data_IF_078294112063
#
_entry.id   IF_078294112063
#
_cell.length_a   1.000
_cell.length_b   1.000
_cell.length_c   1.000
_cell.angle_alpha   90.00
_cell.angle_beta   90.00
_cell.angle_gamma   90.00
#
_symmetry.space_group_name_H-M   'P 1'
#
loop_
_entity.id
_entity.type
_entity.pdbx_description
1 polymer ?
#
# COMPACT_ATOMS: atom_id res chain seq x y z
N UNK A 1 5.34 59.63 48.40
CA UNK A 1 4.98 59.78 46.99
C UNK A 1 4.27 58.81 47.68
N UNK A 2 3.00 59.28 46.74
CA UNK A 2 1.42 58.73 46.38
C UNK A 2 1.11 57.66 45.70
N UNK A 3 0.35 56.72 46.24
CA UNK A 3 -0.53 55.83 45.49
C UNK A 3 -1.08 56.09 44.17
N UNK A 4 -1.81 57.51 43.76
CA UNK A 4 -1.97 57.89 42.90
C UNK A 4 -0.97 57.98 41.53
N UNK A 5 0.16 58.51 41.85
CA UNK A 5 1.37 58.34 40.79
C UNK A 5 1.45 56.80 40.46
N UNK A 6 1.36 55.70 41.38
CA UNK A 6 1.54 54.68 40.47
C UNK A 6 0.43 53.93 39.91
N UNK A 7 -0.95 54.37 40.37
CA UNK A 7 -1.67 54.24 39.35
C UNK A 7 -2.26 55.04 38.27
N UNK A 8 -1.64 55.96 37.96
CA UNK A 8 -1.25 56.53 36.86
C UNK A 8 -0.64 55.95 36.10
N UNK A 9 0.66 55.51 36.79
CA UNK A 9 1.44 54.70 35.60
C UNK A 9 1.31 53.27 35.50
N UNK A 10 0.85 52.81 36.27
CA UNK A 10 -0.22 51.42 36.13
C UNK A 10 -1.24 51.70 34.40
N UNK A 11 -1.83 52.87 34.69
CA UNK A 11 -3.13 52.75 34.06
C UNK A 11 -2.30 53.34 32.24
N UNK A 12 -0.97 54.10 32.14
CA UNK A 12 -0.38 54.80 30.73
C UNK A 12 0.46 53.42 30.66
N UNK A 13 0.54 52.24 31.71
CA UNK A 13 1.51 50.83 31.02
C UNK A 13 0.78 50.06 30.56
N UNK A 14 -0.69 50.09 31.21
CA UNK A 14 -1.89 49.05 30.39
C UNK A 14 -2.42 49.91 29.28
N UNK A 15 -2.53 50.84 29.34
CA UNK A 15 -3.24 51.41 27.74
C UNK A 15 -1.69 51.57 26.91
N UNK A 16 -0.46 51.34 27.20
CA UNK A 16 0.29 51.09 25.84
C UNK A 16 0.93 50.03 25.75
N UNK A 17 0.21 48.43 26.60
CA UNK A 17 0.95 47.56 26.32
C UNK A 17 -0.63 46.63 26.11
N UNK A 18 -1.63 47.27 26.37
CA UNK A 18 -2.77 46.47 25.60
C UNK A 18 -3.08 46.07 23.91
N UNK A 19 -2.60 47.47 23.42
CA UNK A 19 -2.38 47.07 21.99
C UNK A 19 -1.28 45.77 21.32
N UNK A 20 -0.24 45.71 22.01
CA UNK A 20 1.02 45.18 21.63
C UNK A 20 0.31 44.04 21.92
N UNK A 21 -0.17 43.60 23.24
CA UNK A 21 -0.38 42.12 23.79
C UNK A 21 -1.55 41.84 22.84
N UNK A 22 -2.49 42.48 22.36
CA UNK A 22 -3.82 41.87 21.67
C UNK A 22 -2.93 41.77 20.21
N UNK A 23 -2.23 42.39 19.28
CA UNK A 23 -1.60 42.19 18.59
C UNK A 23 -0.93 40.99 18.34
N UNK A 24 -0.30 40.67 19.33
CA UNK A 24 0.84 39.54 19.84
C UNK A 24 -0.24 38.03 19.65
N UNK A 25 -1.18 38.56 20.84
CA UNK A 25 -2.39 37.50 20.78
C UNK A 25 -2.59 37.10 19.35
N UNK A 26 -3.37 37.82 18.43
CA UNK A 26 -4.07 37.65 17.21
C UNK A 26 -2.81 37.09 16.14
N UNK A 27 -1.81 37.88 15.94
CA UNK A 27 -0.73 37.02 15.08
C UNK A 27 -0.51 35.23 15.78
N UNK A 28 -0.65 34.93 17.09
CA UNK A 28 0.05 33.57 17.79
C UNK A 28 -1.54 33.00 17.16
N UNK A 29 -2.33 33.37 17.93
CA UNK A 29 -3.55 32.77 17.14
C UNK A 29 -3.90 32.09 15.44
N UNK A 30 -3.24 33.51 15.04
CA UNK A 30 -3.73 32.93 13.14
C UNK A 30 -2.75 31.92 13.45
N UNK A 31 -1.07 32.10 13.41
CA UNK A 31 0.00 30.87 13.27
C UNK A 31 -0.80 29.32 13.63
N UNK A 32 -1.55 29.37 14.69
CA UNK A 32 -2.07 28.38 15.64
C UNK A 32 -3.43 27.85 14.44
N UNK A 33 -4.11 28.43 14.19
CA UNK A 33 -5.34 28.29 12.68
C UNK A 33 -4.78 27.65 11.81
N UNK A 34 -3.86 28.23 11.34
CA UNK A 34 -2.66 28.10 10.17
C UNK A 34 -2.21 27.13 10.23
N UNK A 35 -1.68 26.37 11.01
CA UNK A 35 -0.47 25.36 11.31
C UNK A 35 -1.62 24.19 11.66
N UNK A 36 -3.52 24.36 12.49
CA UNK A 36 -4.27 23.35 12.75
C UNK A 36 -4.75 22.93 11.30
N UNK A 37 -5.28 24.01 10.21
CA UNK A 37 -5.86 23.96 9.31
C UNK A 37 -4.97 22.96 7.99
N UNK A 38 -3.23 23.61 7.99
CA UNK A 38 -2.96 22.82 7.44
C UNK A 38 -2.50 21.47 8.05
N UNK A 39 -2.06 21.09 8.90
CA UNK A 39 -2.30 19.77 9.87
C UNK A 39 -2.93 18.89 9.63
N UNK A 40 -4.51 19.65 9.21
CA UNK A 40 -5.90 18.96 9.22
C UNK A 40 -6.18 18.80 7.75
N UNK A 41 -5.76 19.59 6.64
CA UNK A 41 -5.47 19.53 5.52
C UNK A 41 -4.40 18.37 5.13
N UNK A 42 -3.26 18.40 5.35
CA UNK A 42 -2.29 17.31 5.32
C UNK A 42 -2.49 15.68 5.51
N UNK A 43 -3.51 15.83 6.81
CA UNK A 43 -3.81 14.61 6.98
C UNK A 43 -4.94 13.66 6.34
N UNK A 44 -5.91 14.67 6.04
CA UNK A 44 -7.25 14.52 5.09
C UNK A 44 -6.43 14.30 3.88
N UNK A 45 -5.46 14.56 3.27
CA UNK A 45 -4.85 13.89 1.97
C UNK A 45 -4.26 12.81 1.96
N UNK A 46 -3.30 12.45 3.15
CA UNK A 46 -2.86 11.03 3.77
C UNK A 46 -4.43 9.90 3.71
N UNK A 47 -5.05 10.40 4.68
CA UNK A 47 -5.98 9.37 4.26
C UNK A 47 -6.82 8.68 3.56
N UNK A 48 -7.10 9.92 2.43
CA UNK A 48 -7.89 9.42 1.11
C UNK A 48 -6.84 9.03 0.63
N UNK A 49 -5.63 8.94 0.11
CA UNK A 49 -4.85 8.49 -0.70
C UNK A 49 -4.66 7.00 -0.03
N UNK A 50 -4.43 6.76 1.45
CA UNK A 50 -4.62 5.46 1.97
C UNK A 50 -6.12 4.57 1.90
N UNK A 51 -6.87 5.15 1.37
CA UNK A 51 -8.44 4.97 1.08
C UNK A 51 -8.62 3.90 -0.24
N UNK A 52 -7.85 4.69 -1.29
CA UNK A 52 -7.63 4.43 -2.65
C UNK A 52 -6.92 3.88 -2.89
N UNK A 53 -5.70 3.30 -2.23
CA UNK A 53 -4.93 2.79 -2.27
C UNK A 53 -5.41 1.02 -1.86
N UNK A 54 -5.95 1.13 -0.50
CA UNK A 54 -6.81 0.29 -0.03
C UNK A 54 -7.78 -0.72 -1.24
N UNK A 55 -8.66 0.76 -1.74
CA UNK A 55 -9.65 0.38 -2.43
C UNK A 55 -8.87 -0.36 -3.57
N UNK A 56 -7.93 0.33 -4.19
CA UNK A 56 -7.06 -0.53 -5.51
C UNK A 56 -7.05 -1.69 -4.83
N UNK A 57 -6.07 -2.01 -3.97
CA UNK A 57 -5.39 -3.29 -3.13
C UNK A 57 -6.83 -4.48 -3.26
N UNK A 58 -7.92 -3.80 -2.81
CA UNK A 58 -9.27 -5.14 -2.78
C UNK A 58 -9.72 -4.72 -4.02
N UNK A 59 -9.71 -4.14 -4.74
CA UNK A 59 -10.23 -4.35 -6.65
C UNK A 59 -9.39 -6.02 -6.70
N UNK A 60 -8.05 -5.52 -7.14
CA UNK A 60 -6.72 -6.52 -7.30
C UNK A 60 -7.21 -7.97 -7.24
N UNK A 61 -7.77 -7.95 -5.50
CA UNK A 61 -7.82 -9.10 -5.24
C UNK A 61 -9.09 -9.55 -5.40
N UNK A 62 -10.15 -8.64 -5.72
CA UNK A 62 -11.16 -9.74 -6.11
C UNK A 62 -11.25 -9.76 -7.87
N UNK A 63 -10.53 -8.69 -8.51
CA UNK A 63 -9.75 -9.89 -9.77
C UNK A 63 -9.87 -10.90 -9.89
N UNK A 64 -8.37 -11.26 -8.99
CA UNK A 64 -7.45 -12.15 -8.99
C UNK A 64 -8.83 -13.50 -8.41
N UNK A 65 -9.83 -13.37 -7.18
CA UNK A 65 -10.82 -14.29 -7.02
C UNK A 65 -11.81 -14.43 -8.30
N UNK A 66 -11.67 -13.59 -8.64
CA UNK A 66 -12.89 -14.11 -9.92
C UNK A 66 -11.98 -14.46 -11.39
N UNK A 67 -10.38 -13.95 -11.25
CA UNK A 67 -10.27 -15.33 -12.24
C UNK A 67 -9.84 -16.46 -11.98
N UNK A 68 -9.15 -16.77 -10.31
CA UNK A 68 -9.28 -17.85 -10.26
C UNK A 68 -10.60 -19.01 -10.16
N UNK A 69 -11.75 -18.09 -9.94
CA UNK A 69 -13.25 -18.82 -9.89
C UNK A 69 -13.37 -19.46 -11.00
N UNK A 70 -13.28 -18.31 -12.24
CA UNK A 70 -13.83 -18.93 -13.70
C UNK A 70 -12.47 -20.11 -13.89
N UNK A 71 -11.67 -19.63 -13.31
CA UNK A 71 -10.46 -20.76 -14.38
C UNK A 71 -10.97 -22.29 -13.57
N UNK A 72 -11.71 -22.24 -11.98
CA UNK A 72 -12.35 -23.89 -11.37
C UNK A 72 -13.06 -23.95 -12.03
N UNK A 73 -14.02 -23.08 -12.20
CA UNK A 73 -15.48 -23.36 -13.26
C UNK A 73 -14.89 -23.91 -14.02
N UNK A 74 -13.96 -23.72 -15.36
CA UNK A 74 -14.45 -23.91 -16.53
C UNK A 74 -13.37 -26.07 -16.25
N UNK A 75 -12.75 -25.77 -15.40
CA UNK A 75 -12.05 -27.19 -14.99
C UNK A 75 -13.33 -28.57 -14.50
N UNK A 76 -14.56 -27.49 -13.29
CA UNK A 76 -15.66 -28.44 -13.39
C UNK A 76 -16.54 -28.87 -14.25
N UNK A 77 -16.51 -27.82 -14.93
CA UNK A 77 -17.57 -28.01 -16.56
C UNK A 77 -17.03 -29.16 -17.41
N UNK A 78 -15.72 -29.11 -17.41
CA UNK A 78 -14.69 -30.18 -18.25
C UNK A 78 -15.13 -31.62 -17.75
N UNK A 79 -16.14 -31.53 -16.42
CA UNK A 79 -16.20 -32.91 -15.84
C UNK A 79 -15.07 -33.81 -15.91
N UNK A 80 -13.73 -33.07 -15.86
CA UNK A 80 -13.12 -34.02 -15.27
C UNK A 80 -13.06 -35.03 -13.69
N UNK A 81 -12.39 -35.77 -13.42
CA UNK A 81 -12.24 -36.38 -12.19
C UNK A 81 -11.49 -35.93 -11.31
N UNK A 82 -11.88 -35.50 -10.00
CA UNK A 82 -11.81 -34.80 -8.77
C UNK A 82 -10.02 -34.61 -8.88
N UNK A 83 -9.42 -35.99 -9.07
CA UNK A 83 -7.78 -35.46 -9.29
C UNK A 83 -7.00 -35.18 -10.21
N UNK A 84 -7.79 -35.26 -11.76
CA UNK A 84 -7.01 -34.33 -12.79
C UNK A 84 -7.60 -32.97 -12.97
N UNK A 85 -8.24 -32.40 -11.92
CA UNK A 85 -8.81 -31.24 -11.51
C UNK A 85 -7.61 -30.82 -10.66
N UNK A 86 -7.34 -31.40 -9.18
CA UNK A 86 -6.44 -31.14 -8.92
C UNK A 86 -4.73 -30.86 -9.07
N UNK A 87 -4.47 -31.94 -10.23
CA UNK A 87 -3.29 -32.06 -10.98
C UNK A 87 -3.45 -30.71 -12.02
N UNK A 88 -4.65 -30.05 -12.88
CA UNK A 88 -4.36 -29.16 -13.83
C UNK A 88 -4.34 -27.92 -12.96
N UNK A 89 -4.52 -28.15 -11.35
CA UNK A 89 -4.39 -27.10 -10.43
C UNK A 89 -2.95 -26.66 -10.17
N UNK A 90 -2.18 -27.70 -9.96
CA UNK A 90 -1.23 -27.67 -9.29
C UNK A 90 0.14 -28.54 -10.17
N UNK A 91 0.11 -27.64 -11.64
CA UNK A 91 1.08 -28.66 -12.40
C UNK A 91 2.65 -29.07 -11.73
N UNK A 92 2.87 -30.15 -11.61
CA UNK A 92 3.73 -30.78 -11.39
C UNK A 92 5.37 -30.21 -11.83
N UNK A 93 6.06 -29.78 -11.02
CA UNK A 93 7.65 -29.25 -11.79
C UNK A 93 8.22 -30.02 -12.76
N UNK A 94 8.40 -29.29 -13.59
CA UNK A 94 9.30 -30.66 -15.00
C UNK A 94 10.60 -30.22 -14.34
N UNK A 95 11.00 -31.78 -14.04
CA UNK A 95 12.12 -32.25 -13.70
C UNK A 95 13.51 -32.54 -15.12
N UNK A 96 14.22 -32.12 -15.19
CA UNK A 96 15.61 -32.39 -16.07
C UNK A 96 16.93 -32.59 -15.45
N UNK A 97 17.43 -33.55 -15.43
CA UNK A 97 18.54 -34.27 -14.62
C UNK A 97 20.03 -33.13 -15.19
N UNK A 98 20.69 -33.39 -14.17
CA UNK A 98 21.83 -31.85 -14.43
C UNK A 98 22.59 -32.57 -15.57
N UNK A 99 22.41 -33.56 -16.32
CA UNK A 99 23.11 -34.22 -17.71
C UNK A 99 22.10 -33.59 -19.05
N UNK A 100 20.74 -33.75 -18.75
CA UNK A 100 19.67 -33.45 -19.97
C UNK A 100 19.81 -31.95 -19.64
N UNK A 101 20.02 -31.23 -18.62
CA UNK A 101 19.41 -29.75 -18.08
C UNK A 101 21.71 -28.75 -18.84
N UNK A 102 22.47 -29.66 -19.35
CA UNK A 102 23.47 -29.28 -20.02
C UNK A 102 23.33 -29.36 -21.61
N UNK A 103 22.18 -29.62 -22.74
CA UNK A 103 21.91 -30.08 -23.56
C UNK A 103 21.28 -28.91 -23.62
N UNK A 104 21.61 -27.26 -24.06
CA UNK A 104 20.56 -26.21 -24.26
C UNK A 104 19.35 -26.30 -25.41
N UNK A 105 19.29 -27.43 -25.94
CA UNK A 105 17.89 -28.03 -26.71
C UNK A 105 17.04 -28.53 -25.95
N UNK A 106 17.39 -29.43 -25.47
CA UNK A 106 16.39 -29.88 -23.76
C UNK A 106 16.42 -28.94 -23.28
N UNK A 107 16.78 -28.24 -22.33
CA UNK A 107 16.61 -27.21 -20.77
C UNK A 107 16.22 -25.99 -21.78
N UNK A 108 16.20 -25.33 -23.19
CA UNK A 108 14.89 -24.53 -24.21
C UNK A 108 13.38 -25.14 -24.14
N UNK A 109 13.58 -26.71 -24.61
CA UNK A 109 12.22 -27.10 -24.78
C UNK A 109 11.71 -27.62 -23.27
N UNK A 110 12.14 -27.77 -21.79
CA UNK A 110 11.93 -27.95 -21.07
C UNK A 110 11.42 -26.57 -20.60
N UNK A 111 12.25 -25.34 -20.39
CA UNK A 111 11.79 -24.44 -20.12
C UNK A 111 10.70 -23.76 -20.89
N UNK A 112 10.49 -23.93 -21.88
CA UNK A 112 9.37 -23.33 -22.83
C UNK A 112 7.71 -24.16 -22.73
N UNK A 113 8.23 -25.37 -22.21
CA UNK A 113 6.86 -26.55 -21.59
C UNK A 113 6.19 -25.82 -20.53
N UNK A 114 7.57 -25.57 -19.44
CA UNK A 114 7.26 -25.08 -18.24
C UNK A 114 6.21 -23.99 -18.11
N UNK A 115 6.88 -23.10 -19.25
CA UNK A 115 6.10 -21.92 -18.99
C UNK A 115 4.77 -21.71 -19.98
N UNK A 116 4.89 -22.64 -20.66
CA UNK A 116 3.32 -23.28 -21.27
C UNK A 116 2.40 -23.89 -20.31
N UNK A 117 2.71 -24.23 -19.52
CA UNK A 117 1.95 -25.28 -18.27
C UNK A 117 1.92 -24.56 -17.31
N UNK A 118 2.59 -23.56 -16.85
CA UNK A 118 2.48 -22.45 -15.80
C UNK A 118 3.31 -23.16 -14.48
N UNK A 119 4.16 -23.98 -14.88
CA UNK A 119 4.57 -24.55 -13.77
C UNK A 119 6.39 -24.34 -13.59
N UNK A 120 7.30 -24.78 -12.75
CA UNK A 120 8.52 -24.86 -12.73
C UNK A 120 9.27 -25.32 -13.27
N UNK A 121 10.64 -25.51 -13.90
CA UNK A 121 11.82 -25.95 -14.33
C UNK A 121 12.25 -26.49 -13.07
N UNK A 122 12.92 -27.54 -12.74
CA UNK A 122 14.00 -28.35 -11.32
C UNK A 122 14.89 -29.02 -12.43
N UNK A 123 15.92 -28.61 -11.52
CA UNK A 123 16.63 -29.59 -11.89
C UNK A 123 17.35 -30.34 -11.15
N UNK A 124 16.83 -31.70 -11.22
CA UNK A 124 17.52 -32.81 -10.58
C UNK A 124 18.63 -33.34 -10.27
N UNK A 125 19.34 -33.64 -9.28
CA UNK A 125 20.43 -34.49 -9.55
C UNK A 125 20.28 -36.24 -9.22
N UNK A 126 21.22 -36.76 -10.46
CA UNK A 126 21.16 -38.18 -11.15
C UNK A 126 21.49 -38.28 -10.13
N UNK A 127 20.92 -39.61 -9.18
CA UNK A 127 21.70 -40.51 -8.50
C UNK A 127 22.61 -41.75 -9.53
#
# INVERSE_FOLDING_TARGET
MSEDNNDKLMEQFIAKATPKLLEALTEQVSKQIEDQIGGLKTNAEKMLDEIKDQKRAAAEVAAKEQAEAGQFKTLLERKGDPASIKDALNPEPIRLTRVQARDAALYRRAKAQAEKTGTTLEIVSDD
#
